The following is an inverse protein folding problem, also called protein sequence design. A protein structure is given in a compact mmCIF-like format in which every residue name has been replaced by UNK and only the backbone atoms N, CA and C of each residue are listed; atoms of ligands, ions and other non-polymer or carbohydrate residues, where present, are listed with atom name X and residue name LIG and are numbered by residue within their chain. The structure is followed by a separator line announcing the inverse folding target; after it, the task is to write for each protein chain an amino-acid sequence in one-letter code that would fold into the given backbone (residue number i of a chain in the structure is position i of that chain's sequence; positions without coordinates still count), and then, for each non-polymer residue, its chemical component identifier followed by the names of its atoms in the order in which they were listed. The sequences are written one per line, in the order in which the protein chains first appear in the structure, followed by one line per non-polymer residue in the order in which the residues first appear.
data_IF_146527027016
#
_entry.id   IF_146527027016
#
_cell.length_a   1.000
_cell.length_b   1.000
_cell.length_c   1.000
_cell.angle_alpha   90.00
_cell.angle_beta   90.00
_cell.angle_gamma   90.00
#
_symmetry.space_group_name_H-M   'P 1'
#
loop_
_entity.id
_entity.type
_entity.pdbx_description
1 polymer ?
#
# COMPACT_ATOMS: atom_id res chain seq x y z
N UNK A 1 5.43 3.87 31.50
CA UNK A 1 4.37 3.39 30.25
C UNK A 1 4.84 3.54 28.65
N UNK A 2 5.38 5.37 28.67
CA UNK A 2 5.50 5.82 27.13
C UNK A 2 6.56 4.82 26.79
N UNK A 3 7.62 5.00 27.40
CA UNK A 3 8.57 3.97 26.91
C UNK A 3 8.30 2.21 26.14
N UNK A 4 7.68 1.59 26.62
CA UNK A 4 6.97 0.61 26.28
C UNK A 4 6.24 1.01 24.76
N UNK A 5 5.09 1.51 24.61
CA UNK A 5 4.51 1.87 23.30
C UNK A 5 5.31 3.00 22.21
N UNK A 6 6.41 3.23 22.91
CA UNK A 6 8.20 3.92 21.69
C UNK A 6 8.13 2.11 21.28
N UNK A 7 8.68 1.50 22.11
CA UNK A 7 9.53 -0.06 21.49
C UNK A 7 8.24 -0.45 21.09
N UNK A 8 7.30 -0.82 21.54
CA UNK A 8 6.13 -1.70 20.79
C UNK A 8 5.84 -1.17 19.55
N UNK A 9 5.67 -0.10 19.26
CA UNK A 9 5.86 0.98 17.96
C UNK A 9 6.69 0.45 17.17
N UNK A 10 8.13 0.73 17.45
CA UNK A 10 8.81 0.39 16.70
C UNK A 10 8.84 -1.09 15.92
N UNK A 11 8.86 -2.06 17.46
CA UNK A 11 8.79 -3.41 16.79
C UNK A 11 7.54 -3.36 15.63
N UNK A 12 6.24 -3.07 16.23
CA UNK A 12 5.29 -3.07 15.15
C UNK A 12 5.77 -2.40 13.42
N UNK A 13 6.38 -1.39 13.66
CA UNK A 13 7.22 -1.10 12.36
C UNK A 13 8.04 -1.66 11.25
N UNK A 14 8.73 -2.74 12.12
CA UNK A 14 10.05 -3.50 11.80
C UNK A 14 9.37 -4.62 11.07
N UNK A 15 7.96 -5.21 11.54
CA UNK A 15 6.97 -6.12 10.91
C UNK A 15 6.00 -5.84 10.05
N UNK A 16 5.99 -4.52 8.98
CA UNK A 16 4.79 -3.76 8.32
C UNK A 16 3.92 -3.68 8.68
N UNK A 17 3.85 -3.60 10.38
CA UNK A 17 2.13 -2.89 10.92
C UNK A 17 2.14 -1.89 11.00
N UNK A 18 2.12 -1.05 9.85
CA UNK A 18 1.77 0.26 10.01
C UNK A 18 0.99 1.15 11.29
N UNK A 19 -0.19 0.42 10.54
CA UNK A 19 -1.25 0.85 11.49
C UNK A 19 -1.61 0.87 12.92
N UNK A 20 -0.64 -0.56 13.82
CA UNK A 20 -0.21 -0.94 15.21
C UNK A 20 0.92 0.09 15.26
N UNK A 21 1.67 0.34 14.67
CA UNK A 21 3.20 1.45 14.49
C UNK A 21 2.45 2.80 14.82
N UNK A 22 1.76 3.27 14.33
CA UNK A 22 1.33 4.58 13.93
C UNK A 22 0.59 4.87 15.02
N UNK A 23 -0.49 4.32 15.26
CA UNK A 23 -1.25 4.30 16.70
C UNK A 23 -0.32 4.23 18.22
N UNK A 24 0.79 3.70 18.41
CA UNK A 24 1.50 2.81 19.36
C UNK A 24 2.73 4.67 19.24
N UNK A 25 2.92 5.03 18.20
CA UNK A 25 4.06 6.03 18.17
C UNK A 25 3.78 7.22 17.81
N UNK A 26 2.16 7.33 17.92
CA UNK A 26 1.68 8.88 18.26
C UNK A 26 1.31 9.14 19.84
N UNK A 27 1.47 8.54 20.44
CA UNK A 27 0.85 8.17 21.89
C UNK A 27 2.11 8.94 22.46
N UNK A 28 3.15 8.59 21.72
CA UNK A 28 4.58 8.86 22.34
C UNK A 28 4.65 10.45 22.99
N UNK A 29 4.84 10.92 24.11
CA UNK A 29 4.68 12.54 24.59
C UNK A 29 6.31 13.20 23.65
N UNK A 30 6.23 14.38 23.88
CA UNK A 30 7.68 15.33 24.05
C UNK A 30 8.42 14.93 24.90
N UNK A 31 9.89 14.81 24.51
CA UNK A 31 10.50 14.16 25.33
C UNK A 31 12.24 13.53 24.39
N UNK A 32 13.20 12.51 24.71
CA UNK A 32 14.33 12.09 24.41
C UNK A 32 13.95 11.23 23.58
N UNK A 33 12.62 10.58 23.24
CA UNK A 33 12.56 9.52 21.82
C UNK A 33 11.86 10.50 21.26
N UNK A 34 10.66 11.83 21.13
CA UNK A 34 10.29 11.99 20.23
C UNK A 34 10.78 12.49 18.70
N UNK A 35 11.34 12.68 18.77
CA UNK A 35 11.78 12.93 17.07
C UNK A 35 12.18 11.39 16.24
N UNK A 36 12.66 10.69 16.78
CA UNK A 36 12.42 9.33 16.72
C UNK A 36 11.21 8.66 16.41
N UNK A 37 10.28 9.16 17.54
CA UNK A 37 9.10 8.41 17.54
C UNK A 37 8.00 8.98 16.16
N UNK A 38 8.13 10.36 16.32
CA UNK A 38 7.75 11.05 15.76
C UNK A 38 8.12 10.78 13.87
N UNK A 39 9.50 10.44 13.78
CA UNK A 39 9.70 10.14 12.35
C UNK A 39 9.13 8.54 11.84
N UNK A 40 9.22 7.59 13.17
CA UNK A 40 8.40 6.30 12.36
C UNK A 40 7.24 6.46 12.56
N UNK A 41 6.44 7.76 12.73
CA UNK A 41 4.73 7.70 12.40
C UNK A 41 4.75 8.28 11.18
N UNK A 42 5.63 9.55 11.04
CA UNK A 42 5.54 10.04 9.15
C UNK A 42 5.74 8.82 8.26
N UNK A 43 6.94 7.77 8.94
CA UNK A 43 7.41 6.84 7.91
C UNK A 43 5.88 5.89 7.79
N UNK A 44 5.27 5.23 8.73
CA UNK A 44 4.15 4.94 8.93
C UNK A 44 2.67 5.08 8.26
N UNK A 45 2.62 6.64 8.41
CA UNK A 45 1.43 7.29 7.48
C UNK A 45 2.11 7.19 5.62
N UNK A 46 3.18 7.28 5.42
CA UNK A 46 3.72 7.29 3.58
C UNK A 46 3.50 5.63 3.27
N UNK A 47 3.51 4.91 4.46
CA UNK A 47 3.71 3.42 3.83
C UNK A 47 1.48 3.02 3.93
N UNK A 48 1.13 3.61 4.65
CA UNK A 48 0.03 4.07 4.64
C UNK A 48 -1.11 4.79 3.83
N UNK A 49 -0.23 5.15 2.43
CA UNK A 49 -0.39 6.19 1.73
C UNK A 49 -1.00 7.57 1.79
N UNK A 50 -0.90 7.40 3.36
CA UNK A 50 -1.09 9.01 3.92
C UNK A 50 -0.54 9.89 3.69
N UNK A 51 0.60 10.00 2.22
CA UNK A 51 0.97 11.35 2.06
C UNK A 51 1.13 12.84 2.60
N UNK A 52 -0.51 13.13 2.42
CA UNK A 52 -0.25 14.70 3.03
C UNK A 52 -0.34 14.79 4.32
N UNK A 53 -0.28 13.69 5.13
CA UNK A 53 -0.42 13.81 6.90
C UNK A 53 1.23 13.46 6.92
N UNK A 54 1.82 12.35 6.39
CA UNK A 54 3.40 12.35 6.54
C UNK A 54 4.00 13.81 6.38
N UNK A 55 3.73 14.15 5.19
CA UNK A 55 4.53 15.28 4.51
C UNK A 55 4.01 16.69 6.37
N UNK A 56 3.25 16.82 6.14
CA UNK A 56 2.78 17.45 7.76
C UNK A 56 3.87 16.75 8.97
N UNK A 57 3.87 15.90 9.05
CA UNK A 57 4.70 15.60 10.28
C UNK A 57 6.69 15.57 10.24
N UNK A 58 6.85 15.18 8.59
CA UNK A 58 8.04 15.62 8.06
C UNK A 58 8.22 17.28 8.35
N UNK A 59 7.46 18.10 7.62
CA UNK A 59 7.29 19.14 7.60
C UNK A 59 8.23 19.71 9.31
N UNK A 60 7.05 19.27 10.28
CA UNK A 60 7.95 19.52 11.75
C UNK A 60 9.02 19.14 12.23
N UNK A 61 9.67 17.92 12.12
CA UNK A 61 10.75 17.35 11.87
C UNK A 61 11.79 18.17 11.54
N UNK A 62 12.06 18.36 9.77
CA UNK A 62 12.81 19.26 9.19
C UNK A 62 12.88 20.64 9.73
N UNK A 63 11.93 21.45 10.25
CA UNK A 63 11.86 22.48 11.02
C UNK A 63 12.88 22.59 12.52
N UNK A 64 13.00 21.52 12.71
CA UNK A 64 13.92 20.93 14.29
C UNK A 64 15.13 20.57 13.93
N UNK A 65 15.28 19.70 13.15
CA UNK A 65 16.70 19.69 12.77
C UNK A 65 17.24 19.56 11.37
N UNK A 66 17.35 20.96 11.35
CA UNK A 66 17.72 21.66 9.54
C UNK A 66 18.47 20.61 8.82
N UNK A 67 19.86 20.60 9.82
CA UNK A 67 20.60 19.84 9.06
C UNK A 67 20.74 17.84 8.80
N UNK A 68 19.35 17.65 9.09
CA UNK A 68 19.09 16.00 9.20
C UNK A 68 18.74 15.49 7.35
N UNK A 69 19.97 14.99 6.92
CA UNK A 69 20.06 15.00 5.39
C UNK A 69 18.75 13.88 5.44
N UNK A 70 18.47 12.53 6.25
CA UNK A 70 18.13 11.22 6.16
C UNK A 70 16.53 11.93 6.31
N UNK A 71 15.84 12.70 7.27
CA UNK A 71 14.68 13.15 7.52
C UNK A 71 14.49 13.91 6.30
N UNK A 72 15.01 14.69 5.32
CA UNK A 72 15.21 15.93 4.34
C UNK A 72 14.91 15.11 2.79
N UNK A 73 15.43 13.88 2.81
CA UNK A 73 15.26 12.99 2.02
C UNK A 73 14.14 12.13 2.19
N UNK A 74 13.38 11.35 2.97
CA UNK A 74 12.09 10.88 3.32
C UNK A 74 10.87 11.87 3.02
N UNK A 75 11.06 12.98 3.69
CA UNK A 75 10.63 14.17 3.09
C UNK A 75 10.58 14.40 1.99
N UNK A 76 11.37 14.37 1.25
CA UNK A 76 11.42 14.51 -0.71
C UNK A 76 11.04 13.84 -0.83
N UNK A 77 10.74 12.18 -0.99
CA UNK A 77 9.73 11.05 -1.29
C UNK A 77 8.53 11.38 -0.79
N UNK A 78 8.28 11.79 0.20
CA UNK A 78 6.86 12.43 0.72
C UNK A 78 6.12 12.80 -0.13
N UNK A 79 6.39 14.09 -0.22
CA UNK A 79 6.56 15.14 -1.06
C UNK A 79 5.83 14.51 -2.66
N UNK A 80 7.39 14.05 -3.19
CA UNK A 80 6.99 13.55 -4.39
C UNK A 80 5.51 12.33 -4.70
N UNK A 81 5.41 11.54 -3.31
CA UNK A 81 4.21 10.14 -3.73
C UNK A 81 2.63 11.14 -4.08
N UNK A 82 2.58 12.68 -2.95
CA UNK A 82 1.42 13.42 -2.68
C UNK A 82 1.54 14.41 -4.02
N UNK A 83 2.44 14.80 -4.75
CA UNK A 83 2.55 14.90 -6.27
C UNK A 83 1.88 14.69 -7.00
N UNK A 84 2.16 13.00 -6.98
CA UNK A 84 1.31 11.86 -8.00
C UNK A 84 0.42 11.86 -7.72
N UNK A 85 0.28 11.63 -6.14
CA UNK A 85 -1.53 11.43 -5.70
C UNK A 85 -2.66 12.29 -6.23
N UNK A 86 -1.76 13.87 -6.67
CA UNK A 86 -3.05 14.58 -6.69
C UNK A 86 -2.77 14.96 -8.13
N UNK A 87 -1.82 15.03 -8.79
CA UNK A 87 -1.57 15.41 -10.42
C UNK A 87 -1.46 14.37 -11.71
N UNK A 88 -0.96 13.01 -10.62
CA UNK A 88 -0.26 11.87 -11.89
C UNK A 88 0.61 12.15 -12.72
N UNK A 89 0.98 13.37 -11.98
CA UNK A 89 2.33 13.65 -12.45
C UNK A 89 3.66 12.23 -12.59
N UNK A 90 3.86 11.81 -13.36
CA UNK A 90 5.15 10.43 -13.76
C UNK A 90 5.62 10.49 -14.61
N UNK A 91 7.00 10.25 -14.48
CA UNK A 91 8.24 10.39 -15.08
C UNK A 91 8.45 8.81 -15.71
N UNK A 92 7.18 8.17 -16.58
CA UNK A 92 7.21 7.05 -17.47
C UNK A 92 8.53 6.38 -17.78
N UNK A 93 9.11 7.39 -18.71
CA UNK A 93 10.66 7.11 -18.78
C UNK A 93 11.55 6.53 -17.70
N UNK A 94 11.76 7.30 -16.88
CA UNK A 94 12.53 7.21 -15.34
C UNK A 94 12.12 5.67 -14.30
N UNK A 95 10.50 5.28 -14.68
CA UNK A 95 9.94 4.22 -14.10
C UNK A 95 10.63 3.01 -15.17
N UNK A 96 9.96 3.03 -16.37
CA UNK A 96 10.59 2.33 -17.42
C UNK A 96 12.35 2.13 -17.14
N UNK A 97 13.16 2.83 -17.09
CA UNK A 97 14.56 3.08 -16.76
C UNK A 97 14.80 1.87 -15.31
N UNK A 98 13.97 2.21 -14.72
CA UNK A 98 13.81 1.81 -13.17
C UNK A 98 13.70 0.19 -13.33
N UNK A 99 12.55 0.12 -13.66
CA UNK A 99 12.21 -1.33 -13.68
C UNK A 99 13.02 -2.24 -14.35
N UNK A 100 13.66 -2.12 -15.57
CA UNK A 100 14.74 -2.22 -16.47
C UNK A 100 15.98 -3.44 -15.76
N UNK A 101 16.48 -2.49 -14.55
CA UNK A 101 17.15 -2.63 -13.73
C UNK A 101 16.71 -3.61 -12.23
N UNK A 102 15.91 -3.66 -11.96
CA UNK A 102 15.53 -4.05 -10.91
C UNK A 102 14.43 -5.68 -11.11
N UNK A 103 15.14 -6.34 -10.43
CA UNK A 103 13.89 -7.60 -10.24
C UNK A 103 13.71 -8.47 -9.25
N UNK A 104 12.44 -8.38 -8.33
CA UNK A 104 11.32 -7.90 -8.79
C UNK A 104 11.52 -6.19 -8.91
N UNK A 105 10.76 -5.68 -10.09
CA UNK A 105 10.76 -4.12 -10.57
C UNK A 105 9.67 -3.60 -9.69
N UNK A 106 10.01 -3.39 -8.75
CA UNK A 106 9.30 -2.80 -7.28
C UNK A 106 9.60 -1.31 -7.39
N UNK A 107 8.72 -0.62 -8.28
CA UNK A 107 8.77 0.62 -7.94
C UNK A 107 8.40 1.87 -6.77
N UNK A 108 8.73 2.57 -6.35
CA UNK A 108 7.96 3.04 -5.37
C UNK A 108 7.19 4.61 -6.26
N UNK A 109 5.35 4.65 -6.20
CA UNK A 109 4.76 5.26 -6.64
C UNK A 109 3.70 5.27 -5.90
N UNK A 110 2.98 6.76 -6.05
CA UNK A 110 1.30 6.82 -5.48
C UNK A 110 0.31 6.39 -6.67
N UNK A 111 -0.29 5.89 -5.75
CA UNK A 111 -1.75 5.83 -6.75
C UNK A 111 -2.09 7.18 -6.66
N UNK A 112 -2.83 7.39 -8.32
CA UNK A 112 -3.71 8.36 -9.00
C UNK A 112 -4.54 7.98 -9.68
N UNK A 113 -5.99 8.59 -9.27
CA UNK A 113 -7.32 8.31 -10.29
C UNK A 113 -7.73 9.84 -10.39
N UNK A 114 -7.53 9.81 -11.77
CA UNK A 114 -7.76 11.26 -13.12
C UNK A 114 -9.56 10.97 -12.40
N UNK A 115 -9.89 11.70 -14.33
CA UNK A 115 -11.48 12.14 -14.06
C UNK A 115 -12.12 11.29 -14.44
N UNK A 116 -12.31 10.17 -13.43
CA UNK A 116 -13.01 8.73 -13.84
C UNK A 116 -13.68 8.64 -12.29
N UNK A 117 -14.53 7.77 -12.30
CA UNK A 117 -15.59 7.54 -11.58
C UNK A 117 -15.91 5.66 -11.56
N UNK A 118 -16.56 5.01 -10.77
CA UNK A 118 -17.61 4.32 -10.88
C UNK A 118 -18.53 4.32 -10.57
N UNK A 119 -19.42 3.42 -11.64
CA UNK A 119 -21.13 3.86 -11.32
C UNK A 119 -21.77 2.41 -12.30
N UNK A 120 -23.05 2.43 -11.60
CA UNK A 120 -23.91 1.04 -11.60
C UNK A 120 -24.43 1.42 -13.41
N UNK A 121 -24.50 0.55 -13.90
CA UNK A 121 -25.08 0.44 -15.24
C UNK A 121 -26.44 -0.57 -15.08
N UNK A 122 -27.66 -0.27 -16.07
CA UNK A 122 -28.60 -0.85 -15.70
C UNK A 122 -28.51 -2.47 -16.16
N UNK A 123 -27.14 -2.58 -17.36
CA UNK A 123 -27.23 -4.56 -17.48
C UNK A 123 -25.78 -4.62 -17.56
N UNK A 124 -24.63 -4.00 -17.28
CA UNK A 124 -23.28 -4.79 -17.50
C UNK A 124 -22.91 -4.73 -15.65
N UNK A 125 -23.44 -4.37 -14.69
CA UNK A 125 -22.94 -4.10 -13.23
C UNK A 125 -22.39 -2.69 -13.12
N UNK A 126 -20.38 -2.52 -12.59
CA UNK A 126 -19.69 -1.68 -12.25
C UNK A 126 -19.22 -1.62 -13.69
N UNK A 127 -19.25 -0.27 -14.09
CA UNK A 127 -18.65 0.01 -15.48
C UNK A 127 -17.50 1.59 -14.85
N UNK A 128 -16.40 1.88 -14.90
CA UNK A 128 -15.75 2.97 -15.15
C UNK A 128 -15.95 3.91 -16.20
N UNK A 129 -16.43 5.10 -15.69
CA UNK A 129 -16.90 6.29 -16.60
C UNK A 129 -15.95 7.18 -16.31
N UNK A 130 -15.93 8.16 -17.51
CA UNK A 130 -15.34 9.66 -17.28
C UNK A 130 -16.07 10.87 -16.67
N UNK A 131 -15.48 11.60 -15.98
CA UNK A 131 -16.30 13.13 -15.40
C UNK A 131 -16.13 14.48 -15.78
N UNK A 132 -14.85 14.51 -17.16
CA UNK A 132 -14.91 15.40 -17.94
C UNK A 132 -14.51 14.48 -19.20
N UNK A 133 -14.39 15.73 -20.16
CA UNK A 133 -13.93 15.14 -21.58
C UNK A 133 -12.66 14.86 -21.36
N UNK A 134 -12.07 13.91 -22.01
CA UNK A 134 -10.85 12.97 -22.28
C UNK A 134 -10.60 12.94 -23.66
N UNK A 135 -9.27 13.24 -24.27
CA UNK A 135 -8.56 12.84 -25.46
C UNK A 135 -7.69 11.40 -25.65
N UNK A 136 -7.43 10.56 -27.07
CA UNK A 136 -6.44 9.76 -26.66
C UNK A 136 -5.03 9.98 -26.21
N UNK A 137 -4.69 9.61 -25.20
CA UNK A 137 -3.73 9.85 -24.69
C UNK A 137 -3.50 10.38 -23.33
N UNK A 138 -4.77 10.59 -22.65
CA UNK A 138 -4.21 11.48 -21.71
C UNK A 138 -4.59 9.87 -20.42
N UNK A 139 -3.90 10.22 -19.62
CA UNK A 139 -3.80 9.54 -18.03
C UNK A 139 -5.13 9.25 -17.45
N UNK A 140 -5.86 8.17 -17.46
CA UNK A 140 -7.34 8.79 -16.95
C UNK A 140 -6.87 7.49 -14.92
N UNK A 141 -5.77 7.07 -15.09
CA UNK A 141 -5.87 6.27 -13.95
C UNK A 141 -4.22 5.44 -13.77
N UNK A 142 -3.65 5.85 -12.98
CA UNK A 142 -2.05 4.85 -12.79
C UNK A 142 -2.14 4.25 -11.20
N UNK A 143 -2.34 3.19 -10.65
CA UNK A 143 -2.47 2.51 -9.93
C UNK A 143 -1.34 1.66 -9.46
N UNK A 144 -1.00 2.36 -7.52
CA UNK A 144 0.64 1.23 -7.39
C UNK A 144 -0.29 0.07 -7.31
N UNK A 145 0.19 -1.29 -7.74
CA UNK A 145 -0.22 -2.49 -7.05
C UNK A 145 -0.39 -3.21 -5.61
N UNK A 146 -1.27 -3.43 -4.86
CA UNK A 146 -1.61 -3.48 -3.66
C UNK A 146 0.16 -4.83 -3.69
N UNK A 147 -0.15 -5.44 -4.08
CA UNK A 147 0.64 -6.42 -3.51
C UNK A 147 1.37 -7.10 -5.22
N UNK A 148 2.41 -8.00 -5.24
CA UNK A 148 3.07 -8.41 -6.23
C UNK A 148 3.65 -9.43 -5.84
N UNK A 149 3.57 -10.43 -6.86
CA UNK A 149 4.33 -11.73 -7.17
C UNK A 149 4.93 -11.75 -8.26
N UNK A 150 6.03 -12.26 -8.58
CA UNK A 150 6.47 -13.00 -9.39
C UNK A 150 7.52 -14.51 -9.66
N UNK A 151 7.23 -14.83 -10.44
CA UNK A 151 8.46 -15.94 -11.08
C UNK A 151 9.57 -15.51 -10.83
N UNK A 152 10.72 -15.92 -10.96
CA UNK A 152 11.97 -15.53 -11.60
C UNK A 152 12.40 -16.16 -12.74
N UNK A 153 12.11 -15.22 -14.24
CA UNK A 153 12.21 -16.29 -15.36
C UNK A 153 13.65 -17.63 -15.58
N UNK A 154 14.20 -17.16 -14.57
CA UNK A 154 15.74 -18.27 -14.40
C UNK A 154 15.50 -19.40 -13.24
N UNK A 155 14.55 -19.12 -12.28
CA UNK A 155 14.20 -19.73 -11.44
C UNK A 155 13.86 -21.36 -12.14
N UNK A 156 14.47 -22.12 -11.53
CA UNK A 156 14.22 -23.58 -12.23
C UNK A 156 12.65 -24.13 -11.91
N UNK A 157 11.28 -24.36 -12.75
CA UNK A 157 10.59 -24.70 -13.02
C UNK A 157 9.78 -25.77 -11.57
N UNK A 158 10.78 -26.13 -10.79
CA UNK A 158 10.31 -27.29 -9.72
C UNK A 158 9.97 -25.93 -8.48
N UNK A 159 10.49 -24.93 -8.21
CA UNK A 159 10.34 -23.90 -7.33
C UNK A 159 9.00 -22.80 -7.82
N UNK A 160 8.41 -23.63 -8.81
CA UNK A 160 7.11 -22.64 -9.13
C UNK A 160 6.06 -22.69 -7.90
N UNK A 161 5.31 -22.39 -7.22
CA UNK A 161 4.68 -22.80 -5.98
C UNK A 161 2.95 -23.25 -6.93
N UNK A 162 2.27 -24.42 -6.62
CA UNK A 162 1.28 -25.37 -7.16
C UNK A 162 0.07 -25.14 -6.10
N UNK A 163 -0.74 -24.79 -6.71
CA UNK A 163 -2.13 -24.54 -6.02
C UNK A 163 -3.30 -25.72 -6.98
N UNK A 164 -3.20 -26.77 -6.30
CA UNK A 164 -4.11 -27.75 -6.80
C UNK A 164 -5.65 -27.77 -6.09
N UNK A 165 -6.53 -27.35 -6.84
CA UNK A 165 -8.06 -27.74 -6.17
C UNK A 165 -8.83 -28.71 -6.58
N UNK A 166 -8.77 -29.56 -5.87
CA UNK A 166 -9.51 -30.97 -5.71
C UNK A 166 -10.86 -31.04 -6.05
N UNK A 167 -11.72 -29.94 -5.48
CA UNK A 167 -13.20 -29.89 -5.81
C UNK A 167 -13.83 -29.25 -7.53
N UNK A 168 -12.41 -28.86 -8.20
CA UNK A 168 -12.57 -28.15 -9.62
C UNK A 168 -11.89 -29.19 -10.18
N UNK A 169 -10.96 -29.90 -9.83
CA UNK A 169 -9.84 -30.66 -10.57
C UNK A 169 -9.05 -29.67 -10.84
N UNK A 170 -8.89 -28.39 -10.73
CA UNK A 170 -7.69 -27.69 -11.71
C UNK A 170 -6.64 -27.58 -10.85
N UNK A 171 -5.47 -27.59 -11.48
CA UNK A 171 -4.21 -27.15 -10.80
C UNK A 171 -3.70 -25.70 -11.79
N UNK A 172 -3.54 -24.64 -10.95
CA UNK A 172 -2.66 -23.17 -11.17
C UNK A 172 -1.47 -23.44 -11.21
N UNK A 173 -0.39 -23.39 -11.33
CA UNK A 173 0.81 -23.13 -11.17
C UNK A 173 1.28 -21.79 -11.82
N UNK A 174 1.92 -21.02 -10.64
CA UNK A 174 2.59 -19.64 -10.51
C UNK A 174 2.26 -18.90 -9.49
N UNK A 175 2.90 -17.62 -9.32
CA UNK A 175 2.71 -16.62 -8.20
C UNK A 175 1.82 -16.45 -7.66
N UNK A 176 0.54 -17.17 -7.47
CA UNK A 176 -1.11 -16.44 -7.56
C UNK A 176 -1.44 -16.99 -6.10
N UNK A 177 -0.67 -18.05 -5.73
CA UNK A 177 -0.74 -18.63 -3.99
C UNK A 177 0.15 -17.80 -3.40
N UNK A 178 1.06 -17.08 -3.62
CA UNK A 178 2.19 -16.34 -3.31
C UNK A 178 1.87 -14.72 -2.87
N UNK A 179 1.11 -14.59 -4.05
CA UNK A 179 0.26 -13.45 -4.01
C UNK A 179 -1.21 -13.07 -3.10
N UNK A 180 -1.94 -14.08 -3.25
CA UNK A 180 -2.78 -14.03 -2.41
C UNK A 180 -2.30 -14.58 -0.74
N UNK A 181 -1.08 -15.14 -0.68
CA UNK A 181 -1.20 -14.83 0.77
C UNK A 181 -0.01 -13.79 1.52
N UNK A 182 0.59 -13.09 0.28
CA UNK A 182 0.90 -11.63 0.91
C UNK A 182 -0.24 -10.43 0.93
N UNK A 183 -1.23 -10.92 0.15
CA UNK A 183 -2.58 -10.05 0.21
C UNK A 183 -3.00 -10.32 1.96
N UNK A 184 -3.07 -11.65 1.63
CA UNK A 184 -3.38 -11.86 3.00
C UNK A 184 -2.95 -11.24 4.52
N UNK A 185 -1.99 -11.70 4.58
CA UNK A 185 -0.61 -11.00 5.37
C UNK A 185 -0.39 -9.65 5.44
N UNK A 186 -0.82 -8.71 4.12
CA UNK A 186 -0.46 -7.39 4.35
C UNK A 186 -1.99 -6.55 4.81
N UNK A 187 -3.19 -7.17 4.45
CA UNK A 187 -4.48 -7.18 5.01
C UNK A 187 -4.69 -7.36 6.97
N UNK A 188 -3.93 -8.35 7.09
CA UNK A 188 -3.89 -8.61 8.18
C UNK A 188 -3.28 -8.11 9.06
N UNK A 189 -2.03 -7.19 9.11
CA UNK A 189 -1.26 -6.43 9.41
C UNK A 189 -1.86 -4.80 9.04
N UNK A 190 -2.46 -4.37 8.35
CA UNK A 190 -3.03 -3.14 8.17
C UNK A 190 -4.14 -3.31 7.81
N UNK A 191 -5.38 -3.70 8.99
CA UNK A 191 -6.69 -3.31 8.43
C UNK A 191 -7.43 -2.30 8.40
N UNK A 192 -6.66 -0.79 8.37
CA UNK A 192 -7.03 0.45 7.67
C UNK A 192 -7.27 -0.10 5.82
N UNK A 193 -6.36 -1.03 5.50
CA UNK A 193 -6.15 -0.91 3.58
C UNK A 193 -7.29 -2.43 3.40
N UNK A 194 -8.30 -2.45 4.44
CA UNK A 194 -9.38 -4.17 4.00
C UNK A 194 -10.29 -3.45 2.72
N UNK A 195 -10.47 -2.00 3.00
CA UNK A 195 -11.61 -1.47 1.93
C UNK A 195 -11.10 -1.71 0.44
N UNK A 196 -9.55 -1.44 0.25
CA UNK A 196 -8.87 -1.45 -1.13
C UNK A 196 -9.30 -2.93 -1.28
N UNK A 197 -9.92 -4.06 -0.79
CA UNK A 197 -9.67 -5.15 -1.78
C UNK A 197 -11.36 -5.81 -1.68
N UNK A 198 -12.11 -5.48 -0.30
CA UNK A 198 -13.13 -5.69 -0.09
C UNK A 198 -14.51 -5.11 -0.82
N UNK A 199 -14.15 -3.53 -1.14
CA UNK A 199 -14.92 -3.10 -2.01
C UNK A 199 -14.27 -3.30 -3.49
N UNK A 200 -13.84 -4.36 -3.92
CA UNK A 200 -13.46 -4.99 -5.11
C UNK A 200 -14.84 -5.33 -5.69
N UNK A 201 -15.09 -5.35 -6.80
CA UNK A 201 -16.14 -6.52 -7.68
C UNK A 201 -16.13 -8.27 -7.12
N UNK A 202 -17.00 -8.49 -6.42
CA UNK A 202 -17.21 -9.78 -5.43
C UNK A 202 -17.47 -11.52 -6.29
N UNK A 203 -17.77 -10.88 -8.17
CA UNK A 203 -18.20 -11.64 -9.05
C UNK A 203 -19.54 -12.11 -8.66
N UNK A 204 -20.28 -11.78 -7.58
CA UNK A 204 -21.28 -12.40 -7.50
C UNK A 204 -21.10 -13.29 -5.92
N UNK A 205 -19.68 -13.66 -5.33
CA UNK A 205 -19.60 -13.82 -4.45
C UNK A 205 -20.53 -13.10 -3.11
N UNK A 206 -21.04 -13.41 -2.07
CA UNK A 206 -21.63 -12.66 -1.05
C UNK A 206 -20.60 -12.82 0.18
N UNK A 207 -20.53 -11.65 0.19
CA UNK A 207 -19.48 -11.20 1.51
C UNK A 207 -19.82 -12.00 2.35
N UNK A 208 -18.85 -12.35 3.19
CA UNK A 208 -19.09 -12.89 4.99
C UNK A 208 -19.32 -11.46 5.46
N UNK A 209 -21.00 -11.32 6.20
CA UNK A 209 -21.27 -10.24 7.14
C UNK A 209 -20.25 -10.38 8.51
N UNK A 210 -19.20 -11.14 8.25
CA UNK A 210 -18.57 -10.84 10.13
C UNK A 210 -17.41 -9.48 9.79
N UNK A 211 -17.86 -9.00 10.55
CA UNK A 211 -17.44 -7.90 11.32
C UNK A 211 -15.83 -7.94 11.61
N UNK A 212 -14.79 -6.88 11.66
CA UNK A 212 -13.17 -7.86 11.97
C UNK A 212 -13.31 -8.16 13.76
N UNK A 213 -13.20 -9.15 13.93
CA UNK A 213 -13.17 -9.51 15.56
C UNK A 213 -12.03 -9.10 15.85
N UNK A 214 -12.01 -8.40 17.11
CA UNK A 214 -10.58 -7.68 17.67
C UNK A 214 -9.95 -6.83 16.89
N UNK A 215 -10.59 -6.07 15.96
CA UNK A 215 -10.45 -5.11 15.12
C UNK A 215 -9.08 -5.73 13.81
N UNK A 216 -8.77 -6.97 13.81
CA UNK A 216 -8.50 -7.79 12.68
C UNK A 216 -9.51 -8.38 11.61
N UNK A 217 -9.31 -8.43 10.28
CA UNK A 217 -9.92 -8.98 9.41
C UNK A 217 -10.00 -10.58 9.66
N UNK A 218 -11.28 -11.05 9.19
CA UNK A 218 -11.44 -12.65 9.47
C UNK A 218 -10.89 -13.30 8.24
N UNK A 219 -9.97 -14.14 8.66
CA UNK A 219 -9.47 -15.15 7.76
C UNK A 219 -9.84 -16.38 7.61
N UNK A 220 -10.96 -16.75 6.43
CA UNK A 220 -11.24 -18.20 6.25
C UNK A 220 -9.78 -18.90 5.85
N UNK A 221 -9.49 -20.38 6.18
CA UNK A 221 -8.14 -21.12 5.39
C UNK A 221 -9.08 -22.23 5.27
#
# INVERSE_FOLDING_TARGET
MHYLLYYRGLAFFQVDEWDAALRDLDTVPAGQKSDKALRGKAQSLYHLRRFRESCDVFTKLCKKHPEDFSEKNDFREAIARLAEQKKGGYSFKKMQEKASKTCPPLLDHATWIGPVTVRQTKSQGRGLFTTETVKAGDLLLCEKAFAYATEHPSGPRWDSNLHVNTETGTTIRGGQLALASLVIEKLHKNPSSTSAITDLHSGGFKQVSIGPIDGKPVVDT
#
